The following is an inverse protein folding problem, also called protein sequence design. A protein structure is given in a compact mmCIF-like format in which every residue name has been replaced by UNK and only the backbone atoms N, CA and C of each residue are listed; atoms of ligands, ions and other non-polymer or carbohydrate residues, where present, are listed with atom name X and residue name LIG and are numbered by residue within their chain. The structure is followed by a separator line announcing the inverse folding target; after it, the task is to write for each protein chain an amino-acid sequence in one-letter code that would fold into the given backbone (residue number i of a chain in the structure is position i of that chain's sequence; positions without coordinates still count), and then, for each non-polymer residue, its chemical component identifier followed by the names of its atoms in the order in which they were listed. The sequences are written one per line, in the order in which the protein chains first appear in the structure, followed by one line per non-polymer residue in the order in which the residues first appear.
data_IF_205990501694
#
_entry.id   IF_205990501694
#
_cell.length_a   1.000
_cell.length_b   1.000
_cell.length_c   1.000
_cell.angle_alpha   90.00
_cell.angle_beta   90.00
_cell.angle_gamma   90.00
#
_symmetry.space_group_name_H-M   'P 1'
#
loop_
_entity.id
_entity.type
_entity.pdbx_description
1 polymer ?
#
# COMPACT_ATOMS: atom_id res chain seq x y z
N UNK A 1 18.38 -6.55 -20.72
CA UNK A 1 18.03 -8.17 -19.88
C UNK A 1 19.26 -7.97 -19.31
N UNK A 2 19.30 -7.99 -18.12
CA UNK A 2 20.24 -8.20 -16.76
C UNK A 2 19.96 -10.02 -16.89
N UNK A 3 20.72 -11.16 -16.93
CA UNK A 3 20.73 -12.01 -17.07
C UNK A 3 20.10 -12.37 -15.51
N UNK A 4 19.12 -13.23 -15.26
CA UNK A 4 18.86 -13.54 -13.64
C UNK A 4 20.51 -14.24 -13.83
N UNK A 5 20.69 -13.91 -12.39
CA UNK A 5 22.39 -14.11 -11.96
C UNK A 5 22.05 -16.14 -11.43
N UNK A 6 22.49 -16.78 -12.79
CA UNK A 6 22.30 -17.91 -11.89
C UNK A 6 22.61 -18.18 -10.56
N UNK A 7 21.75 -18.11 -9.51
CA UNK A 7 21.95 -18.95 -8.36
C UNK A 7 23.64 -19.44 -8.09
N UNK A 8 24.46 -19.33 -7.81
CA UNK A 8 25.68 -19.54 -7.79
C UNK A 8 25.59 -21.42 -7.25
N UNK A 9 24.94 -21.61 -6.60
CA UNK A 9 25.13 -22.88 -5.97
C UNK A 9 24.98 -23.88 -6.49
N UNK A 10 24.30 -24.33 -8.13
CA UNK A 10 24.44 -25.42 -8.92
C UNK A 10 25.78 -25.64 -9.52
N UNK A 11 26.77 -23.98 -9.67
CA UNK A 11 28.41 -24.79 -9.67
C UNK A 11 29.20 -25.23 -8.43
N UNK A 12 28.67 -24.81 -7.31
CA UNK A 12 29.09 -24.93 -5.69
C UNK A 12 29.25 -27.19 -5.97
N UNK A 13 28.32 -26.97 -5.69
CA UNK A 13 28.20 -28.79 -5.69
C UNK A 13 28.60 -29.19 -7.06
N UNK A 14 28.70 -29.08 -8.35
CA UNK A 14 29.53 -29.60 -8.96
C UNK A 14 30.94 -29.30 -9.27
N UNK A 15 31.82 -28.61 -8.40
CA UNK A 15 32.81 -27.90 -7.57
C UNK A 15 33.31 -28.47 -6.89
N UNK A 16 32.89 -29.03 -6.22
CA UNK A 16 32.75 -30.24 -4.54
C UNK A 16 32.88 -31.32 -5.06
N UNK A 17 32.15 -31.69 -6.24
CA UNK A 17 31.72 -33.31 -6.43
C UNK A 17 33.16 -33.38 -7.35
N UNK A 18 33.44 -32.37 -8.00
CA UNK A 18 34.92 -32.62 -8.87
C UNK A 18 36.43 -32.34 -8.06
N UNK A 19 36.14 -32.15 -6.47
CA UNK A 19 37.21 -32.22 -5.62
C UNK A 19 37.67 -30.72 -5.27
N UNK A 20 37.86 -29.94 -6.44
CA UNK A 20 38.04 -28.23 -6.75
C UNK A 20 37.57 -27.67 -4.83
N UNK A 21 36.91 -28.03 -4.10
CA UNK A 21 35.92 -27.52 -2.77
C UNK A 21 36.19 -28.77 -2.19
N UNK A 22 37.30 -28.35 -1.02
CA UNK A 22 37.33 -29.40 0.30
C UNK A 22 36.33 -29.32 1.36
N UNK A 23 36.09 -30.24 1.74
CA UNK A 23 35.24 -30.18 3.42
C UNK A 23 33.80 -29.34 2.93
N UNK A 24 32.89 -29.66 2.02
CA UNK A 24 31.93 -29.32 1.57
C UNK A 24 30.71 -30.37 2.28
N UNK A 25 30.18 -29.30 3.03
CA UNK A 25 28.82 -29.62 3.73
C UNK A 25 27.98 -30.66 2.96
N UNK A 26 27.36 -31.64 3.16
CA UNK A 26 26.52 -32.35 2.32
C UNK A 26 26.75 -33.23 1.31
N UNK A 27 28.24 -32.90 1.16
CA UNK A 27 29.14 -33.85 0.23
C UNK A 27 30.63 -34.83 1.10
N UNK A 28 31.19 -34.04 1.41
CA UNK A 28 32.61 -34.65 1.95
C UNK A 28 32.67 -34.53 3.73
N UNK A 29 31.01 -33.48 3.87
CA UNK A 29 31.04 -33.26 5.70
C UNK A 29 29.88 -33.66 5.78
N UNK A 30 29.41 -33.65 6.89
CA UNK A 30 28.69 -34.49 7.33
C UNK A 30 27.29 -33.11 7.79
N UNK A 31 26.43 -32.90 7.80
CA UNK A 31 26.21 -31.22 7.93
C UNK A 31 25.02 -32.35 9.57
N UNK A 32 24.94 -31.31 10.44
CA UNK A 32 24.84 -31.67 11.97
C UNK A 32 23.13 -31.34 11.89
N UNK A 33 22.15 -31.37 11.85
CA UNK A 33 20.71 -30.86 11.88
C UNK A 33 20.65 -30.29 13.27
N UNK A 34 20.27 -29.11 13.52
CA UNK A 34 19.92 -28.64 14.74
C UNK A 34 19.01 -29.64 15.89
N UNK A 35 19.43 -29.79 16.97
CA UNK A 35 18.19 -30.87 17.79
C UNK A 35 17.34 -29.97 18.70
N UNK A 36 17.07 -28.21 18.31
CA UNK A 36 16.15 -27.51 19.10
C UNK A 36 15.93 -26.21 18.41
N UNK A 37 15.73 -26.50 17.17
CA UNK A 37 15.47 -25.44 16.52
C UNK A 37 14.28 -24.58 17.04
N UNK A 38 14.43 -23.50 17.06
CA UNK A 38 12.97 -22.43 17.21
C UNK A 38 12.52 -22.18 15.90
N UNK A 39 12.68 -22.29 15.07
CA UNK A 39 11.61 -22.56 14.02
C UNK A 39 12.47 -23.30 13.23
N UNK A 40 11.87 -24.71 12.02
CA UNK A 40 12.01 -25.53 11.15
C UNK A 40 11.21 -24.72 9.55
N UNK A 41 11.69 -24.27 8.60
CA UNK A 41 11.42 -24.21 7.11
C UNK A 41 11.89 -25.22 6.41
N UNK A 42 10.74 -26.40 5.92
CA UNK A 42 10.84 -27.42 4.83
C UNK A 42 11.13 -26.84 3.28
N UNK A 43 11.92 -26.22 3.18
CA UNK A 43 12.11 -25.48 1.85
C UNK A 43 12.71 -26.73 0.76
N UNK A 44 11.60 -27.18 0.04
CA UNK A 44 11.39 -28.28 -0.84
C UNK A 44 10.05 -29.22 -0.94
N UNK A 45 9.42 -28.50 0.44
CA UNK A 45 8.11 -29.16 0.26
C UNK A 45 6.80 -28.13 0.51
N UNK A 46 7.53 -27.00 1.29
CA UNK A 46 6.74 -25.36 1.08
C UNK A 46 7.06 -24.43 0.40
N UNK A 47 6.47 -23.69 -0.29
CA UNK A 47 6.47 -22.75 -1.34
C UNK A 47 7.68 -22.08 -0.44
N UNK A 48 8.31 -20.91 -1.57
CA UNK A 48 9.04 -19.69 -0.73
C UNK A 48 7.62 -18.62 0.06
N UNK A 49 6.33 -18.45 -0.40
CA UNK A 49 5.52 -17.41 0.42
C UNK A 49 4.98 -18.44 1.48
N UNK A 50 5.02 -19.82 1.49
CA UNK A 50 4.48 -20.45 2.81
C UNK A 50 5.83 -20.56 3.79
N UNK A 51 6.69 -20.91 4.05
CA UNK A 51 7.67 -20.73 4.46
C UNK A 51 8.18 -19.48 5.38
N UNK A 52 7.90 -18.43 4.10
CA UNK A 52 7.92 -16.48 4.54
C UNK A 52 6.87 -16.20 5.63
N UNK A 53 5.31 -17.04 5.38
CA UNK A 53 4.33 -16.63 6.08
C UNK A 53 4.85 -17.43 7.59
N UNK A 54 5.04 -18.72 7.52
CA UNK A 54 5.55 -19.30 8.88
C UNK A 54 6.99 -18.63 9.92
N UNK A 55 7.63 -17.99 9.29
CA UNK A 55 8.78 -17.31 9.42
C UNK A 55 8.16 -15.83 9.94
N UNK A 56 7.17 -15.42 9.50
CA UNK A 56 6.74 -13.98 9.97
C UNK A 56 5.67 -14.15 11.43
N UNK A 57 4.93 -15.05 11.06
CA UNK A 57 4.30 -15.68 12.34
C UNK A 57 5.10 -16.04 13.87
N UNK A 58 5.90 -16.67 13.22
CA UNK A 58 6.84 -16.78 14.46
C UNK A 58 7.46 -15.57 15.26
N UNK A 59 7.90 -14.98 14.52
CA UNK A 59 8.27 -13.48 14.94
C UNK A 59 7.60 -12.98 15.23
N UNK A 60 6.39 -12.64 14.96
CA UNK A 60 5.23 -11.97 15.58
C UNK A 60 4.92 -12.65 17.08
N UNK A 61 4.81 -13.48 16.86
CA UNK A 61 4.51 -14.48 18.02
C UNK A 61 5.61 -14.32 19.34
N UNK A 62 6.74 -14.08 18.94
CA UNK A 62 8.01 -13.92 19.80
C UNK A 62 7.92 -12.26 20.01
N UNK A 63 7.27 -11.70 19.62
CA UNK A 63 7.66 -10.23 19.59
C UNK A 63 8.34 -9.74 19.37
N UNK A 64 9.82 -10.03 17.84
CA UNK A 64 10.62 -9.84 17.62
C UNK A 64 10.20 -8.49 16.23
N UNK A 65 8.74 -8.93 15.60
CA UNK A 65 7.90 -8.21 14.73
C UNK A 65 7.09 -7.44 15.72
N UNK A 66 6.83 -6.20 15.33
CA UNK A 66 5.30 -5.56 15.49
C UNK A 66 4.36 -6.10 14.93
N UNK A 67 3.42 -6.87 16.35
CA UNK A 67 2.02 -7.04 15.80
C UNK A 67 1.37 -6.27 14.92
N UNK A 68 1.20 -5.77 13.59
CA UNK A 68 0.44 -5.12 12.81
C UNK A 68 -0.53 -5.30 12.82
N UNK A 69 -1.84 -5.16 13.72
CA UNK A 69 -2.77 -5.75 13.58
C UNK A 69 -3.28 -5.52 11.98
N UNK A 70 -3.55 -6.02 11.03
CA UNK A 70 -4.53 -5.34 10.10
C UNK A 70 -5.80 -5.74 10.38
N UNK A 71 -6.59 -4.15 9.74
CA UNK A 71 -8.24 -3.72 10.43
C UNK A 71 -8.97 -5.29 9.73
N UNK A 72 -8.99 -6.31 10.80
CA UNK A 72 -9.96 -7.15 10.80
C UNK A 72 -11.28 -7.09 9.79
N UNK A 73 -11.48 -7.73 8.88
CA UNK A 73 -12.63 -7.70 8.53
C UNK A 73 -13.84 -7.39 9.61
N UNK A 74 -14.96 -6.77 9.18
CA UNK A 74 -15.86 -5.50 9.65
C UNK A 74 -16.78 -7.22 10.63
N UNK A 75 -16.22 -6.86 12.24
CA UNK A 75 -17.06 -7.30 13.41
C UNK A 75 -18.39 -6.79 13.44
N UNK A 76 -19.57 -7.73 14.18
CA UNK A 76 -20.81 -7.23 14.49
C UNK A 76 -20.41 -6.13 15.80
N UNK A 77 -20.42 -4.73 15.09
CA UNK A 77 -20.45 -3.84 16.30
C UNK A 77 -21.78 -3.71 16.55
N UNK A 78 -21.21 -3.69 18.16
CA UNK A 78 -22.43 -2.93 18.87
C UNK A 78 -22.71 -1.80 18.54
N UNK A 79 -24.35 -1.09 18.06
CA UNK A 79 -24.65 0.14 18.05
C UNK A 79 -24.41 0.93 19.14
N UNK A 80 -23.13 1.47 19.18
CA UNK A 80 -23.31 2.57 20.62
C UNK A 80 -23.65 3.71 20.20
N UNK A 81 -24.56 4.59 21.53
CA UNK A 81 -25.37 5.74 21.42
C UNK A 81 -24.26 7.07 21.16
N UNK A 82 -23.12 6.92 21.05
CA UNK A 82 -22.33 8.54 20.67
C UNK A 82 -22.12 8.04 19.31
N UNK A 83 -22.57 9.49 18.18
CA UNK A 83 -22.56 9.70 17.06
C UNK A 83 -21.98 10.41 16.62
N UNK A 84 -20.92 10.47 15.23
CA UNK A 84 -20.58 12.34 14.83
C UNK A 84 -20.34 11.87 13.14
N UNK A 85 -21.78 13.10 12.94
CA UNK A 85 -21.61 12.94 11.30
C UNK A 85 -20.11 13.19 10.68
N UNK A 86 -19.94 12.98 9.44
CA UNK A 86 -18.52 12.34 8.56
C UNK A 86 -19.36 13.33 7.54
N UNK A 87 -18.36 14.16 6.99
CA UNK A 87 -18.74 14.50 5.64
C UNK A 87 -18.51 13.66 4.66
N UNK A 88 -18.64 13.64 3.03
CA UNK A 88 -18.22 13.25 2.08
C UNK A 88 -16.73 12.81 2.25
N UNK A 89 -15.78 13.49 2.32
CA UNK A 89 -14.15 13.41 2.08
C UNK A 89 -14.00 12.85 3.25
N UNK A 90 -14.25 13.16 4.61
CA UNK A 90 -14.07 12.03 5.20
C UNK A 90 -14.32 10.47 5.24
N UNK A 91 -15.85 10.51 4.77
CA UNK A 91 -16.43 8.94 4.06
C UNK A 91 -15.14 8.36 3.79
N UNK A 92 -15.02 9.26 2.24
CA UNK A 92 -13.98 8.24 1.40
C UNK A 92 -12.66 8.06 1.95
N UNK A 93 -12.48 9.14 2.94
CA UNK A 93 -10.77 8.62 3.54
C UNK A 93 -10.63 7.18 4.58
N UNK A 94 -11.83 7.58 5.09
CA UNK A 94 -12.57 5.97 5.63
C UNK A 94 -12.51 4.64 5.14
N UNK A 95 -13.42 4.57 3.91
CA UNK A 95 -13.04 3.99 2.88
C UNK A 95 -11.67 3.20 2.63
N UNK A 96 -10.85 4.70 1.79
CA UNK A 96 -9.37 4.35 1.65
C UNK A 96 -8.43 3.78 2.95
N UNK A 97 -9.07 4.21 4.02
CA UNK A 97 -8.03 3.46 4.75
C UNK A 97 -8.24 1.85 5.55
N UNK A 98 -9.97 1.72 5.14
CA UNK A 98 -10.11 0.70 5.43
C UNK A 98 -10.06 -0.50 4.19
N UNK A 99 -9.49 0.18 2.82
CA UNK A 99 -9.08 -1.23 1.83
C UNK A 99 -7.95 -1.33 2.34
N UNK A 100 -6.73 -0.54 3.19
CA UNK A 100 -5.30 -0.69 3.16
C UNK A 100 -4.54 0.28 2.61
N UNK A 101 -4.95 1.21 1.68
CA UNK A 101 -4.19 1.99 0.57
C UNK A 101 -3.09 2.53 1.46
N UNK A 102 -3.11 2.82 2.89
CA UNK A 102 -2.35 3.91 3.59
C UNK A 102 -1.41 3.06 4.41
N UNK A 103 -1.27 1.74 3.98
CA UNK A 103 -0.37 0.90 5.07
C UNK A 103 0.95 1.55 5.39
N UNK A 104 1.17 1.53 6.50
CA UNK A 104 0.77 0.77 7.81
C UNK A 104 -0.17 1.60 8.55
N UNK A 105 -0.61 2.81 8.47
CA UNK A 105 -1.68 3.63 9.10
C UNK A 105 -3.13 3.16 8.91
N UNK A 106 -3.45 2.64 10.35
CA UNK A 106 -4.69 1.81 10.91
C UNK A 106 -6.08 2.76 11.30
N UNK A 107 -5.75 4.02 10.66
CA UNK A 107 -6.93 4.75 11.66
C UNK A 107 -6.80 6.46 11.34
N UNK A 108 -7.69 7.33 12.13
CA UNK A 108 -7.69 8.74 11.84
C UNK A 108 -6.18 9.12 12.54
N UNK A 109 -5.50 9.71 12.02
CA UNK A 109 -4.13 10.28 12.30
C UNK A 109 -4.50 10.86 13.90
N UNK A 110 -3.98 10.63 14.83
CA UNK A 110 -3.63 10.20 16.41
C UNK A 110 -3.18 12.00 16.66
N UNK A 111 -2.94 12.81 17.35
CA UNK A 111 -2.20 14.46 17.43
C UNK A 111 -0.97 14.07 16.98
N UNK A 112 -0.05 13.17 17.85
CA UNK A 112 0.94 12.76 17.62
C UNK A 112 1.54 12.56 15.60
N UNK A 113 0.95 11.83 15.55
CA UNK A 113 0.88 11.53 13.91
C UNK A 113 0.35 12.63 12.94
N UNK A 114 -0.59 13.32 13.39
CA UNK A 114 -1.25 14.54 12.69
C UNK A 114 0.11 15.35 12.49
N UNK A 115 1.00 15.87 13.80
CA UNK A 115 2.09 16.59 14.25
C UNK A 115 3.07 16.64 13.72
N UNK A 116 3.13 15.25 13.57
CA UNK A 116 4.35 14.83 12.76
C UNK A 116 3.99 14.62 11.30
N UNK A 117 3.40 14.44 10.87
CA UNK A 117 2.58 14.64 8.98
C UNK A 117 2.87 16.28 8.80
N UNK A 118 2.48 17.16 9.72
CA UNK A 118 2.23 18.45 9.08
C UNK A 118 4.20 19.02 9.31
N UNK A 119 4.90 18.53 9.83
CA UNK A 119 5.80 19.27 10.43
C UNK A 119 6.90 18.65 9.67
N UNK A 120 7.33 17.20 9.36
CA UNK A 120 7.90 16.43 9.01
C UNK A 120 7.42 15.72 7.54
N UNK A 121 6.13 15.64 7.14
CA UNK A 121 6.01 14.93 5.67
C UNK A 121 6.15 13.27 5.82
N UNK A 122 5.99 13.09 7.11
CA UNK A 122 6.24 11.63 7.53
C UNK A 122 5.80 11.56 8.72
N UNK A 123 4.99 9.98 9.23
CA UNK A 123 4.73 9.50 10.66
C UNK A 123 5.31 8.62 10.89
N UNK A 124 5.90 8.79 11.85
CA UNK A 124 7.11 8.01 12.96
C UNK A 124 6.50 6.57 13.17
N UNK A 125 5.46 6.49 13.45
CA UNK A 125 4.75 5.20 14.46
C UNK A 125 3.36 4.71 13.72
N UNK A 126 3.54 3.49 13.16
CA UNK A 126 4.35 2.40 13.90
C UNK A 126 5.38 2.31 12.98
N UNK A 127 5.46 2.98 12.13
CA UNK A 127 6.56 2.87 10.85
C UNK A 127 6.81 3.74 10.36
N UNK A 128 7.94 4.40 10.17
CA UNK A 128 8.34 5.65 9.23
C UNK A 128 7.29 5.57 7.93
N UNK A 129 6.70 5.95 7.70
CA UNK A 129 5.81 6.23 6.61
C UNK A 129 5.84 7.82 6.25
N UNK A 130 6.01 7.76 4.92
CA UNK A 130 6.28 9.10 4.38
C UNK A 130 4.67 9.92 3.85
N UNK A 131 3.97 10.76 4.20
CA UNK A 131 2.84 11.21 4.12
C UNK A 131 2.58 12.63 4.49
N UNK A 132 2.13 13.30 3.77
CA UNK A 132 2.09 15.06 3.66
C UNK A 132 0.60 15.00 3.99
N UNK A 133 -0.78 14.57 3.59
CA UNK A 133 -1.88 14.49 3.94
C UNK A 133 -2.49 14.16 5.05
N UNK A 134 -2.78 15.39 6.11
CA UNK A 134 -3.56 15.08 7.19
C UNK A 134 -4.71 14.01 6.79
N UNK A 135 -4.94 13.14 7.61
CA UNK A 135 -6.30 12.26 7.70
C UNK A 135 -6.84 12.13 9.17
N UNK A 136 -7.62 13.53 9.24
CA UNK A 136 -8.41 12.93 10.34
C UNK A 136 -9.82 13.81 10.58
N UNK A 137 -10.97 13.20 11.11
CA UNK A 137 -11.75 13.79 11.06
C UNK A 137 -12.21 14.96 12.04
N UNK A 138 -13.06 15.69 11.67
CA UNK A 138 -13.17 17.23 11.96
C UNK A 138 -14.31 16.89 13.19
N UNK A 139 -14.29 17.47 14.36
CA UNK A 139 -15.43 17.62 15.01
C UNK A 139 -15.71 19.16 15.97
N UNK A 140 -17.15 19.15 15.91
CA UNK A 140 -17.79 20.45 16.51
C UNK A 140 -17.87 20.52 17.67
N UNK A 141 -18.47 18.94 18.27
CA UNK A 141 -19.05 18.75 19.45
C UNK A 141 -18.09 17.99 20.18
N UNK A 142 -18.27 18.41 21.67
CA UNK A 142 -18.07 17.29 22.53
C UNK A 142 -17.70 16.10 22.12
N UNK A 143 -16.90 15.68 22.13
CA UNK A 143 -16.86 14.26 22.06
C UNK A 143 -15.80 13.62 22.98
N UNK A 144 -16.88 12.47 23.90
CA UNK A 144 -16.06 12.02 25.17
C UNK A 144 -15.12 10.72 24.73
N UNK A 145 -13.99 10.90 24.91
CA UNK A 145 -12.66 10.25 24.94
C UNK A 145 -12.74 8.61 25.61
N UNK A 146 -13.41 8.23 26.48
CA UNK A 146 -13.96 7.07 27.35
C UNK A 146 -14.56 6.31 26.84
N UNK A 147 -15.24 6.05 26.02
CA UNK A 147 -16.19 5.62 24.71
C UNK A 147 -15.91 5.28 23.39
N UNK A 148 -16.15 4.06 23.09
CA UNK A 148 -16.23 4.33 21.55
C UNK A 148 -17.07 5.34 20.99
N UNK A 149 -16.89 5.32 19.61
CA UNK A 149 -17.67 6.66 19.26
C UNK A 149 -18.17 6.08 17.44
N UNK A 150 -19.09 5.85 16.99
CA UNK A 150 -19.64 5.75 15.92
C UNK A 150 -20.03 6.88 14.57
N UNK A 151 -19.37 6.75 13.65
CA UNK A 151 -18.78 7.44 12.51
C UNK A 151 -20.43 7.39 11.61
N UNK A 152 -21.15 8.52 11.31
CA UNK A 152 -22.15 8.24 10.46
C UNK A 152 -21.94 9.37 9.58
N UNK A 153 -22.33 8.47 8.22
CA UNK A 153 -22.69 9.20 6.85
C UNK A 153 -23.73 8.99 6.15
N UNK A 154 -24.60 10.24 6.17
CA UNK A 154 -26.14 10.43 5.22
C UNK A 154 -26.70 9.59 6.09
N UNK A 155 -26.59 9.59 7.51
CA UNK A 155 -27.69 8.60 8.65
C UNK A 155 -27.25 6.71 8.61
N UNK A 156 -26.09 6.65 7.89
CA UNK A 156 -25.41 5.50 8.50
C UNK A 156 -24.48 5.09 9.03
N UNK A 157 -24.03 4.59 9.88
CA UNK A 157 -22.73 4.20 10.48
C UNK A 157 -21.50 3.30 9.93
N UNK A 158 -20.63 4.16 8.94
CA UNK A 158 -19.89 3.56 8.43
C UNK A 158 -18.60 2.94 9.06
N UNK A 159 -18.21 3.58 10.50
CA UNK A 159 -17.07 3.14 10.91
C UNK A 159 -17.36 3.31 12.86
N UNK A 160 -16.50 2.82 13.62
CA UNK A 160 -16.51 3.07 15.17
C UNK A 160 -14.88 3.17 15.78
N UNK A 161 -14.94 4.22 16.28
CA UNK A 161 -13.65 4.38 16.75
C UNK A 161 -13.48 4.18 18.11
N UNK A 162 -12.49 2.89 18.62
CA UNK A 162 -12.59 2.34 19.75
C UNK A 162 -11.68 3.25 20.79
N UNK A 163 -11.36 4.30 19.99
CA UNK A 163 -10.53 5.22 21.15
C UNK A 163 -10.05 6.30 20.62
N UNK A 164 -11.31 7.27 20.55
CA UNK A 164 -11.32 8.88 20.29
C UNK A 164 -10.20 9.39 20.64
N UNK A 165 -9.43 9.95 20.27
CA UNK A 165 -8.31 11.11 20.45
C UNK A 165 -9.38 12.51 20.06
N UNK A 166 -9.41 13.36 20.97
CA UNK A 166 -9.87 14.36 20.57
C UNK A 166 -8.64 15.99 20.77
N UNK A 167 -8.20 16.43 19.30
CA UNK A 167 -7.23 17.22 19.54
C UNK A 167 -7.41 18.59 18.82
N UNK A 168 -6.50 19.64 18.78
CA UNK A 168 -6.61 20.99 18.58
C UNK A 168 -5.66 21.05 17.43
N UNK A 169 -5.75 21.50 15.87
CA UNK A 169 -4.56 21.73 14.90
C UNK A 169 -4.90 23.15 14.60
N UNK A 170 -4.72 24.52 15.02
CA UNK A 170 -4.90 25.67 14.49
C UNK A 170 -6.67 25.88 15.07
N UNK A 171 -7.43 26.56 14.13
CA UNK A 171 -8.56 26.70 14.08
C UNK A 171 -9.45 25.26 14.69
N UNK A 172 -8.90 24.33 14.22
CA UNK A 172 -10.07 23.26 14.08
C UNK A 172 -9.78 22.05 15.10
N UNK A 173 -10.91 21.53 15.43
CA UNK A 173 -10.84 20.21 16.63
C UNK A 173 -11.03 19.09 15.32
N UNK A 174 -9.74 18.23 15.89
CA UNK A 174 -9.79 17.30 14.96
C UNK A 174 -10.15 15.73 16.05
N UNK A 175 -10.58 14.72 15.19
CA UNK A 175 -10.55 13.28 16.09
C UNK A 175 -10.06 12.47 15.34
N UNK A 176 -8.73 11.68 16.02
CA UNK A 176 -7.96 10.75 16.33
C UNK A 176 -8.24 9.49 16.35
N UNK A 177 -8.16 8.33 15.97
CA UNK A 177 -7.54 6.67 16.38
C UNK A 177 -7.67 5.83 15.83
N UNK A 178 -7.86 4.74 15.91
CA UNK A 178 -8.11 3.42 15.09
C UNK A 178 -9.92 3.37 15.29
N UNK A 179 -10.02 2.95 13.68
CA UNK A 179 -11.75 2.54 13.88
C UNK A 179 -11.68 0.95 12.97
N UNK A 180 -12.70 0.60 13.37
CA UNK A 180 -13.14 -0.58 13.15
C UNK A 180 -14.26 -0.27 11.61
N UNK A 181 -14.51 -0.74 10.13
CA UNK A 181 -15.56 -0.58 9.93
C UNK A 181 -16.83 -1.08 9.70
N UNK A 182 -18.00 -0.96 9.46
CA UNK A 182 -19.11 -1.55 9.54
C UNK A 182 -19.57 -2.54 8.54
N UNK A 183 -20.26 -3.17 8.63
CA UNK A 183 -20.90 -3.74 6.81
C UNK A 183 -21.59 -2.60 6.17
N UNK A 184 -21.86 -1.58 6.40
CA UNK A 184 -22.96 -0.68 5.88
C UNK A 184 -22.15 0.37 5.16
N UNK A 185 -20.44 -0.01 4.77
CA UNK A 185 -19.92 1.45 4.60
C UNK A 185 -20.40 2.11 3.41
N UNK A 186 -19.78 3.20 3.79
CA UNK A 186 -19.67 4.30 2.28
C UNK A 186 -18.79 3.64 1.24
N UNK A 187 -19.73 2.57 0.54
CA UNK A 187 -18.85 1.50 -0.47
C UNK A 187 -19.39 1.56 -1.94
N UNK A 188 -18.29 3.15 -2.44
CA UNK A 188 -18.57 2.84 -3.66
C UNK A 188 -17.66 1.77 -4.18
N UNK A 189 -18.39 0.92 -5.25
CA UNK A 189 -18.13 -0.67 -5.30
C UNK A 189 -17.17 -0.42 -6.67
N UNK A 190 -16.80 0.65 -7.12
CA UNK A 190 -15.56 0.77 -8.20
C UNK A 190 -14.13 1.17 -7.23
N UNK A 191 -14.23 1.28 -5.97
CA UNK A 191 -12.87 1.72 -5.28
C UNK A 191 -12.25 0.24 -4.82
N UNK A 192 -11.45 -0.27 -5.52
CA UNK A 192 -10.69 -1.71 -5.37
C UNK A 192 -9.57 -1.51 -4.34
N UNK A 193 -9.33 -2.74 -3.75
CA UNK A 193 -8.46 -3.13 -2.47
C UNK A 193 -6.99 -2.59 -3.15
N UNK A 194 -5.79 -2.48 -2.81
CA UNK A 194 -4.52 -2.62 -3.36
C UNK A 194 -3.85 -3.64 -3.74
N UNK A 195 -4.97 -5.14 -2.76
CA UNK A 195 -4.48 -5.77 -2.91
C UNK A 195 -4.88 -6.64 -4.35
N UNK A 196 -6.33 -6.50 -4.27
CA UNK A 196 -7.28 -6.99 -5.49
C UNK A 196 -6.38 -6.52 -6.82
N UNK A 197 -6.15 -4.88 -6.75
CA UNK A 197 -5.16 -4.57 -8.17
C UNK A 197 -4.04 -4.87 -8.01
N UNK A 198 -3.35 -5.31 -7.13
CA UNK A 198 -2.38 -5.93 -7.59
C UNK A 198 -1.84 -7.34 -7.70
N UNK A 199 -3.18 -7.87 -7.51
CA UNK A 199 -3.18 -9.36 -8.17
C UNK A 199 -3.77 -9.02 -9.87
N UNK A 200 -4.43 -8.09 -10.02
CA UNK A 200 -5.11 -7.81 -11.73
C UNK A 200 -3.26 -7.73 -12.42
N UNK A 201 -3.09 -6.65 -12.14
CA UNK A 201 -1.61 -5.99 -13.08
C UNK A 201 -0.57 -7.35 -12.80
N UNK A 202 -0.12 -8.35 -11.95
CA UNK A 202 0.42 -9.22 -11.57
C UNK A 202 0.35 -10.13 -12.34
N UNK A 203 -1.45 -10.86 -13.03
CA UNK A 203 -1.82 -11.48 -14.02
C UNK A 203 -1.15 -10.85 -15.10
N UNK A 204 -1.04 -10.07 -15.64
CA UNK A 204 -0.83 -8.84 -16.71
C UNK A 204 0.88 -9.74 -17.14
N UNK A 205 1.35 -10.00 -16.31
CA UNK A 205 3.13 -10.72 -16.11
C UNK A 205 3.77 -9.39 -16.64
N UNK A 206 3.60 -8.05 -16.08
CA UNK A 206 4.61 -7.36 -16.58
C UNK A 206 5.99 -7.34 -15.93
N UNK A 207 7.01 -6.77 -17.05
CA UNK A 207 7.99 -6.66 -16.08
C UNK A 207 8.38 -5.72 -15.06
N UNK A 208 7.19 -4.70 -14.94
CA UNK A 208 7.66 -3.25 -14.81
C UNK A 208 5.97 -2.97 -14.74
N UNK A 209 5.45 -2.31 -13.37
CA UNK A 209 4.46 -1.63 -12.94
C UNK A 209 4.70 -0.42 -12.77
N UNK A 210 3.99 0.31 -13.86
CA UNK A 210 4.11 1.91 -13.74
C UNK A 210 2.88 3.14 -12.79
N UNK A 211 2.88 3.78 -12.62
CA UNK A 211 2.04 4.58 -12.22
C UNK A 211 1.60 5.42 -12.96
N UNK A 212 0.71 6.21 -13.32
CA UNK A 212 0.43 7.36 -13.77
C UNK A 212 -1.00 7.99 -13.01
N UNK A 213 -1.19 9.56 -13.03
CA UNK A 213 -1.75 9.97 -12.29
C UNK A 213 -2.78 11.09 -13.27
N UNK A 214 -3.82 10.76 -13.85
CA UNK A 214 -4.69 11.65 -14.25
C UNK A 214 -5.58 12.86 -13.94
N UNK A 215 -5.42 13.86 -14.18
CA UNK A 215 -6.27 15.17 -14.03
C UNK A 215 -7.44 15.00 -14.40
N UNK A 216 -8.30 14.17 -15.79
CA UNK A 216 -9.42 13.88 -16.21
C UNK A 216 -9.45 12.83 -17.00
N UNK A 217 -10.66 12.22 -17.39
CA UNK A 217 -10.60 10.43 -18.00
C UNK A 217 -9.81 10.61 -19.25
N UNK A 218 -9.40 9.20 -19.43
CA UNK A 218 -8.56 8.56 -20.89
C UNK A 218 -9.21 9.03 -21.76
N UNK A 219 -8.84 9.96 -22.51
CA UNK A 219 -9.00 10.62 -23.97
C UNK A 219 -7.95 9.92 -24.93
N UNK A 220 -8.02 10.14 -26.04
CA UNK A 220 -7.02 10.52 -27.49
C UNK A 220 -5.94 10.98 -27.06
N UNK A 221 -5.73 12.15 -25.91
CA UNK A 221 -5.08 12.82 -25.17
C UNK A 221 -3.83 12.45 -24.60
N UNK A 222 -4.67 11.66 -23.47
CA UNK A 222 -4.16 10.70 -22.57
C UNK A 222 -3.65 9.71 -23.11
N UNK A 223 -4.18 8.97 -24.00
CA UNK A 223 -4.06 7.43 -24.73
C UNK A 223 -2.10 7.94 -25.28
N UNK A 224 -1.65 9.05 -25.83
CA UNK A 224 -0.43 9.41 -26.22
C UNK A 224 0.59 9.41 -24.97
N UNK A 225 -0.01 10.08 -23.97
CA UNK A 225 0.66 10.34 -22.84
C UNK A 225 1.37 8.82 -21.94
N UNK A 226 -0.03 7.66 -22.42
CA UNK A 226 0.84 6.66 -21.77
C UNK A 226 1.52 5.35 -22.62
N UNK A 227 1.01 5.83 -24.15
CA UNK A 227 2.18 5.73 -25.25
C UNK A 227 3.82 6.35 -24.76
N UNK A 228 3.96 7.52 -24.51
CA UNK A 228 4.95 8.15 -24.25
C UNK A 228 5.78 7.80 -22.74
N UNK A 229 4.68 7.32 -21.95
CA UNK A 229 5.33 6.24 -20.65
C UNK A 229 5.86 5.03 -21.19
N UNK A 230 5.21 4.77 -22.23
CA UNK A 230 5.58 2.77 -22.40
C UNK A 230 7.25 3.33 -22.82
N UNK A 231 6.98 4.06 -23.98
CA UNK A 231 8.60 4.38 -24.72
C UNK A 231 9.65 4.54 -23.77
N UNK A 232 9.71 5.21 -22.66
CA UNK A 232 10.03 5.53 -21.84
C UNK A 232 11.21 4.43 -20.77
N UNK A 233 9.78 3.11 -20.73
CA UNK A 233 9.68 2.58 -19.98
C UNK A 233 10.82 1.34 -20.73
N UNK A 234 10.61 1.18 -22.07
CA UNK A 234 10.87 0.65 -23.06
C UNK A 234 12.43 1.18 -23.28
N UNK A 235 12.77 1.99 -23.47
CA UNK A 235 14.58 2.96 -23.24
C UNK A 235 14.68 3.02 -21.39
N UNK A 236 14.40 2.09 -21.03
CA UNK A 236 14.83 1.96 -19.75
C UNK A 236 15.23 0.47 -19.51
N UNK A 237 15.08 -0.20 -20.30
CA UNK A 237 15.08 -1.81 -20.73
C UNK A 237 13.95 -2.62 -20.29
N UNK A 238 12.42 -1.89 -20.43
CA UNK A 238 11.49 -2.89 -20.17
C UNK A 238 10.57 -3.55 -21.47
N UNK A 239 10.79 -4.62 -21.36
CA UNK A 239 9.46 -5.10 -22.21
C UNK A 239 8.31 -5.18 -22.34
N UNK A 240 8.01 -5.42 -21.06
CA UNK A 240 6.18 -5.59 -20.75
C UNK A 240 5.26 -4.85 -19.77
N UNK A 241 5.45 -3.73 -19.62
CA UNK A 241 5.48 -2.71 -19.08
C UNK A 241 3.51 -2.69 -18.70
N UNK A 242 3.37 -2.76 -17.61
CA UNK A 242 1.87 -2.52 -17.62
C UNK A 242 1.75 -0.84 -16.27
N UNK A 243 0.46 -0.37 -17.29
CA UNK A 243 0.21 1.08 -16.47
C UNK A 243 -0.83 1.10 -15.56
N UNK A 244 -0.48 1.27 -14.51
CA UNK A 244 -2.08 1.66 -13.45
C UNK A 244 -1.79 3.17 -13.64
N UNK A 245 -2.91 3.15 -14.15
CA UNK A 245 -3.52 4.87 -14.66
C UNK A 245 -4.87 5.32 -13.37
N UNK A 246 -4.38 6.08 -12.52
CA UNK A 246 -5.27 6.72 -11.34
C UNK A 246 -5.96 7.93 -11.72
N UNK A 247 -7.44 7.79 -11.47
CA UNK A 247 -8.47 8.52 -12.01
C UNK A 247 -9.02 9.14 -10.65
N UNK A 248 -9.65 10.40 -10.61
CA UNK A 248 -10.30 10.77 -9.10
C UNK A 248 -11.95 10.40 -9.66
N UNK A 249 -12.25 11.02 -10.97
CA UNK A 249 -13.76 11.01 -10.93
C UNK A 249 -14.52 9.79 -11.60
N UNK A 250 -15.79 9.06 -11.04
CA UNK A 250 -16.31 7.97 -11.65
C UNK A 250 -16.48 7.72 -12.78
N UNK A 251 -17.10 9.00 -13.22
CA UNK A 251 -17.50 8.99 -15.02
C UNK A 251 -16.13 8.93 -15.83
N UNK A 252 -15.33 9.39 -15.30
CA UNK A 252 -13.90 9.63 -15.75
C UNK A 252 -13.40 8.09 -15.81
N UNK A 253 -13.23 7.39 -14.40
CA UNK A 253 -12.98 6.15 -14.75
C UNK A 253 -13.95 4.91 -15.68
N UNK A 254 -15.27 5.30 -15.36
CA UNK A 254 -16.03 3.91 -16.60
C UNK A 254 -15.64 4.47 -17.87
N UNK A 255 -15.45 5.73 -18.65
CA UNK A 255 -14.82 5.95 -20.21
C UNK A 255 -13.38 5.49 -19.88
N UNK A 256 -12.91 5.74 -19.05
CA UNK A 256 -11.20 4.80 -18.84
C UNK A 256 -11.19 3.74 -19.23
N UNK A 257 -11.96 2.90 -18.50
CA UNK A 257 -12.23 1.58 -18.67
C UNK A 257 -12.44 0.77 -20.25
N UNK A 258 -13.26 1.70 -20.72
CA UNK A 258 -13.57 1.34 -22.37
C UNK A 258 -12.46 1.53 -23.12
N UNK A 259 -11.83 2.65 -23.16
CA UNK A 259 -10.65 2.75 -24.04
C UNK A 259 -9.52 2.03 -23.77
N UNK A 260 -8.62 1.87 -21.89
CA UNK A 260 -8.03 1.34 -21.81
C UNK A 260 -7.45 -0.01 -22.29
N UNK A 261 -6.18 -0.46 -23.04
CA UNK A 261 -6.26 -1.67 -23.55
C UNK A 261 -6.21 -2.84 -22.05
N UNK A 262 -7.06 -3.70 -22.20
CA UNK A 262 -7.37 -4.91 -20.81
C UNK A 262 -5.69 -5.36 -20.55
N UNK A 263 -4.62 -5.88 -21.59
CA UNK A 263 -3.88 -6.75 -21.35
C UNK A 263 -2.53 -5.69 -20.67
N UNK A 264 -2.55 -4.23 -20.98
CA UNK A 264 -1.29 -3.56 -20.50
C UNK A 264 -1.74 -2.20 -19.64
N UNK A 265 -2.68 -1.95 -19.87
CA UNK A 265 -3.37 -0.65 -18.90
C UNK A 265 -4.58 -1.02 -18.03
N UNK A 266 -4.42 -0.59 -16.82
CA UNK A 266 -5.69 -0.92 -15.78
C UNK A 266 -5.67 0.48 -15.12
N UNK A 267 -6.70 1.29 -15.57
CA UNK A 267 -7.98 2.30 -14.68
C UNK A 267 -8.04 2.11 -13.23
N UNK A 268 -8.11 2.99 -12.51
CA UNK A 268 -8.03 2.43 -11.10
C UNK A 268 -8.81 3.88 -10.46
N UNK A 269 -9.85 3.80 -9.59
CA UNK A 269 -10.27 5.05 -9.51
C UNK A 269 -10.08 5.30 -8.07
N UNK A 270 -9.46 6.18 -7.34
CA UNK A 270 -9.01 6.90 -6.13
C UNK A 270 -9.74 8.11 -6.18
N UNK A 271 -11.01 8.10 -4.92
CA UNK A 271 -12.17 9.44 -5.28
C UNK A 271 -11.55 10.65 -4.40
N UNK A 272 -9.98 10.37 -4.20
CA UNK A 272 -9.91 11.65 -2.93
C UNK A 272 -8.90 12.54 -3.87
N UNK A 273 -8.69 13.78 -3.64
CA UNK A 273 -7.71 14.58 -4.16
C UNK A 273 -6.09 14.15 -3.51
N UNK A 274 -5.21 14.26 -4.84
CA UNK A 274 -3.90 13.46 -4.74
C UNK A 274 -2.81 14.59 -5.47
N UNK A 275 -2.91 15.31 -4.78
CA UNK A 275 -2.13 16.71 -4.94
C UNK A 275 -0.42 16.62 -4.46
N UNK A 276 -0.63 15.84 -3.48
CA UNK A 276 0.28 15.44 -2.77
C UNK A 276 1.55 14.52 -3.43
N UNK A 277 2.43 14.50 -4.06
CA UNK A 277 3.80 13.26 -4.79
C UNK A 277 4.44 12.28 -4.22
N UNK A 278 4.01 12.54 -2.46
CA UNK A 278 4.58 11.10 -1.33
C UNK A 278 3.26 10.48 -1.22
N UNK A 279 1.75 11.10 -1.00
CA UNK A 279 0.24 10.26 -1.73
C UNK A 279 0.57 9.15 -2.46
N UNK A 280 0.78 10.05 -3.75
CA UNK A 280 0.93 9.64 -5.08
C UNK A 280 1.64 8.45 -5.37
N UNK A 281 3.10 8.75 -4.87
CA UNK A 281 4.29 7.71 -4.58
C UNK A 281 3.77 6.63 -3.85
N UNK A 282 3.06 6.80 -2.67
CA UNK A 282 2.25 5.68 -1.69
C UNK A 282 1.62 4.78 -2.26
N UNK A 283 0.57 5.26 -3.13
CA UNK A 283 -1.04 5.03 -3.74
C UNK A 283 -0.48 3.84 -4.78
N UNK A 284 0.85 4.63 -5.63
CA UNK A 284 1.46 3.69 -6.16
C UNK A 284 1.90 2.13 -5.89
N UNK A 285 3.42 2.09 -5.28
CA UNK A 285 3.60 1.57 -4.10
C UNK A 285 2.63 0.44 -3.99
N UNK A 286 1.47 0.91 -3.22
CA UNK A 286 0.72 0.61 -2.75
C UNK A 286 -0.24 -1.14 -3.34
N UNK A 287 -0.02 -0.76 -4.97
CA UNK A 287 -0.66 -1.54 -6.21
C UNK A 287 0.50 -2.14 -7.07
N UNK A 288 2.15 -1.99 -6.16
CA UNK A 288 3.22 -2.85 -6.76
C UNK A 288 3.65 -2.10 -7.37
N UNK A 289 3.71 -1.04 -8.21
CA UNK A 289 4.25 0.15 -8.98
C UNK A 289 5.68 0.28 -8.50
N UNK A 290 6.37 -0.13 -9.64
CA UNK A 290 8.06 0.61 -8.96
C UNK A 290 8.41 1.98 -10.19
N UNK A 291 7.36 2.30 -10.62
CA UNK A 291 8.25 3.39 -11.69
C UNK A 291 6.54 4.54 -11.14
N UNK A 292 6.64 5.82 -11.22
CA UNK A 292 5.78 7.00 -10.87
C UNK A 292 6.15 8.06 -12.05
N UNK A 293 5.42 7.93 -13.11
CA UNK A 293 4.99 9.19 -13.86
C UNK A 293 4.90 10.96 -13.10
N UNK A 294 5.37 11.50 -12.83
CA UNK A 294 5.22 12.60 -12.36
C UNK A 294 5.42 13.91 -13.02
N UNK A 295 4.54 15.15 -13.05
CA UNK A 295 4.94 16.28 -13.86
C UNK A 295 5.84 17.15 -13.70
N UNK A 296 6.79 16.69 -12.33
CA UNK A 296 8.20 17.37 -12.35
C UNK A 296 8.95 16.46 -11.03
N UNK A 297 10.05 16.50 -11.59
CA UNK A 297 11.25 15.70 -10.55
C UNK A 297 10.98 16.25 -8.93
N UNK A 298 10.43 15.44 -8.19
CA UNK A 298 10.53 15.61 -7.07
C UNK A 298 11.73 14.96 -6.34
N UNK A 299 12.75 15.58 -5.62
CA UNK A 299 13.97 14.82 -5.20
C UNK A 299 14.10 14.16 -3.81
N UNK A 300 12.52 14.82 -3.13
CA UNK A 300 12.05 14.16 -1.68
C UNK A 300 11.66 12.68 -2.17
N UNK A 301 11.14 12.29 -2.35
CA UNK A 301 10.40 10.93 -3.32
C UNK A 301 11.55 9.70 -2.60
N UNK A 302 12.42 10.12 -3.59
CA UNK A 302 13.65 9.28 -3.39
C UNK A 302 14.04 8.75 -2.30
N UNK A 303 13.99 9.95 -1.10
CA UNK A 303 14.69 9.48 0.18
C UNK A 303 13.72 9.11 1.33
N UNK A 304 12.38 9.34 0.63
CA UNK A 304 11.21 9.11 1.64
C UNK A 304 11.05 7.59 2.16
N UNK A 305 11.00 7.52 3.50
CA UNK A 305 10.93 6.38 4.30
C UNK A 305 9.81 5.77 3.65
N UNK A 306 10.35 4.49 3.29
CA UNK A 306 9.12 3.14 2.77
C UNK A 306 8.72 3.55 1.02
N UNK A 307 9.55 4.58 0.24
CA UNK A 307 9.12 4.85 -0.94
C UNK A 307 11.11 4.99 -1.55
N UNK A 308 11.85 3.96 -0.94
CA UNK A 308 13.18 4.75 -1.80
C UNK A 308 13.70 3.55 -3.03
N UNK A 309 12.22 2.64 -3.41
CA UNK A 309 12.10 1.79 -3.96
C UNK A 309 11.55 2.28 -5.13
N UNK A 310 10.95 3.33 -5.34
CA UNK A 310 10.17 3.79 -6.29
C UNK A 310 10.96 5.16 -7.34
N UNK A 311 11.14 4.29 -8.64
CA UNK A 311 11.13 5.26 -9.29
C UNK A 311 10.54 6.46 -9.99
N UNK A 312 11.10 7.90 -10.10
CA UNK A 312 9.69 8.63 -10.55
C UNK A 312 10.50 8.84 -11.64
N UNK A 313 9.68 9.36 -12.72
CA UNK A 313 10.27 9.81 -14.50
C UNK A 313 9.28 10.69 -14.52
N UNK A 314 9.71 11.83 -15.34
CA UNK A 314 8.88 13.12 -15.59
C UNK A 314 8.37 12.79 -17.35
N UNK A 315 6.98 12.35 -17.60
CA UNK A 315 6.69 12.82 -19.58
C UNK A 315 6.80 13.64 -19.71
N UNK A 316 7.60 14.26 -20.95
CA UNK A 316 7.63 15.87 -21.44
C UNK A 316 6.37 16.34 -21.91
#
# INVERSE_FOLDING_TARGET
MRPIVPIPCLDLYKKARAGEICAFTGVDSVYEEPRQPDLTLHAGFESVEESTRRLLAFLFQKGILPHLPYPSPASQLILEEATLPVSEEEAKWIQILSLGWIDPLRGLMTEKQHRQCLHFGAIFDPVPTAIRTPIAVMTKSEVRQDRSLSLLFNGTVIATVSRPQVYRSGPDVLLGGDFSVTAATYSNPLVRSPFELRRELDAMKPDVVAALFLDSALDNTQAIRIDEARELLYRRGYGNAAVAVFVRDEAEFLRSEEVADPETTKPILFPVPTEDALLRARLAKAVGARVLFEKQAGNDIAVAPGLEDIEVLVLL
#
